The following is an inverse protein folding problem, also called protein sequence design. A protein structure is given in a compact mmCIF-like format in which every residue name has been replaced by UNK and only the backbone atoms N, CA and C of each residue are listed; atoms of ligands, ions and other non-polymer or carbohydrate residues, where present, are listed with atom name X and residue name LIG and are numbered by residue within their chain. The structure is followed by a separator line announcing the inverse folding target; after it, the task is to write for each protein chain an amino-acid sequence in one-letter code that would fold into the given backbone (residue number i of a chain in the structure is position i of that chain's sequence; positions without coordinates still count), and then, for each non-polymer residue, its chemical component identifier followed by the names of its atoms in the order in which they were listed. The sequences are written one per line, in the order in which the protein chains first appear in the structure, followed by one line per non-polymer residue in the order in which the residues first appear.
data_IF_489612451916
#
_entry.id   IF_489612451916
#
_cell.length_a   1.000
_cell.length_b   1.000
_cell.length_c   1.000
_cell.angle_alpha   90.00
_cell.angle_beta   90.00
_cell.angle_gamma   90.00
#
_symmetry.space_group_name_H-M   'P 1'
#
loop_
_entity.id
_entity.type
_entity.pdbx_description
1 polymer ?
#
# COMPACT_ATOMS: atom_id res chain seq x y z
N UNK A 1 -7.82 5.57 -1.22
CA UNK A 1 -8.30 6.41 0.19
C UNK A 1 -9.33 7.38 -0.17
N UNK A 2 -10.20 7.56 0.94
CA UNK A 2 -11.51 8.61 0.56
C UNK A 2 -11.88 9.59 1.83
N UNK A 3 -12.28 10.59 1.54
CA UNK A 3 -12.66 11.82 2.44
C UNK A 3 -14.16 11.68 2.92
N UNK A 4 -14.37 11.58 3.53
CA UNK A 4 -16.26 11.71 3.76
C UNK A 4 -16.54 12.69 4.71
N UNK A 5 -17.79 13.72 4.12
CA UNK A 5 -17.82 14.26 5.41
C UNK A 5 -18.95 13.98 6.62
N UNK A 6 -18.41 13.97 7.93
CA UNK A 6 -19.25 13.03 8.87
C UNK A 6 -20.01 13.95 9.68
N UNK A 7 -20.59 15.37 9.31
CA UNK A 7 -21.38 15.87 9.65
C UNK A 7 -22.21 16.94 8.45
N UNK A 8 -23.00 17.30 8.30
CA UNK A 8 -24.07 18.46 7.54
C UNK A 8 -22.79 19.62 7.55
N UNK A 9 -22.61 19.95 9.15
CA UNK A 9 -21.99 21.42 9.37
C UNK A 9 -20.43 20.91 8.39
N UNK A 10 -19.61 20.22 8.41
CA UNK A 10 -18.64 19.56 7.50
C UNK A 10 -18.79 20.06 6.03
N UNK A 11 -19.19 19.80 5.39
CA UNK A 11 -20.43 19.50 4.22
C UNK A 11 -20.42 20.96 3.60
N UNK A 12 -21.03 21.32 4.56
CA UNK A 12 -21.46 23.00 3.83
C UNK A 12 -20.49 24.07 4.24
N UNK A 13 -20.18 23.63 5.24
CA UNK A 13 -18.56 24.61 5.27
C UNK A 13 -17.29 24.32 4.00
N UNK A 14 -17.53 23.42 4.02
CA UNK A 14 -16.91 22.72 2.40
C UNK A 14 -17.35 23.45 1.16
N UNK A 15 -18.44 23.54 1.18
CA UNK A 15 -19.25 24.30 -0.25
C UNK A 15 -19.47 25.71 -0.27
N UNK A 16 -19.25 26.05 1.17
CA UNK A 16 -18.26 27.78 1.48
C UNK A 16 -17.06 28.40 0.81
N UNK A 17 -16.18 27.15 1.28
CA UNK A 17 -14.76 26.93 0.58
C UNK A 17 -14.29 27.00 -0.69
N UNK A 18 -15.57 25.50 -1.35
CA UNK A 18 -15.40 25.62 -2.70
C UNK A 18 -16.09 27.00 -3.45
N UNK A 19 -17.02 27.76 -2.99
CA UNK A 19 -17.55 28.45 -3.88
C UNK A 19 -16.47 29.61 -4.21
N UNK A 20 -15.66 29.87 -2.92
CA UNK A 20 -14.20 30.65 -3.12
C UNK A 20 -13.16 30.38 -3.78
N UNK A 21 -13.08 28.90 -4.66
CA UNK A 21 -12.17 27.96 -4.81
C UNK A 21 -12.35 28.25 -6.49
N UNK A 22 -11.41 28.24 -7.14
CA UNK A 22 -11.12 28.20 -8.69
C UNK A 22 -11.76 26.59 -8.58
N UNK A 23 -12.52 26.08 -9.22
CA UNK A 23 -13.32 24.88 -9.17
C UNK A 23 -14.33 24.17 -10.10
N UNK A 24 -14.82 25.97 -10.72
CA UNK A 24 -15.32 25.43 -12.76
C UNK A 24 -14.81 24.59 -13.24
N UNK A 25 -15.39 23.43 -13.86
CA UNK A 25 -15.15 22.61 -14.56
C UNK A 25 -13.93 21.40 -14.48
N UNK A 26 -13.83 21.44 -12.93
CA UNK A 26 -13.03 20.48 -12.49
C UNK A 26 -14.43 19.67 -12.10
N UNK A 27 -14.08 18.00 -11.65
CA UNK A 27 -14.96 16.52 -11.49
C UNK A 27 -15.13 16.83 -9.64
N UNK A 28 -15.96 16.38 -9.13
CA UNK A 28 -15.98 16.51 -7.67
C UNK A 28 -14.92 15.36 -7.20
N UNK A 29 -13.94 15.06 -7.25
CA UNK A 29 -12.74 14.55 -7.06
C UNK A 29 -11.59 15.64 -6.98
N UNK A 30 -11.72 16.12 -8.24
CA UNK A 30 -10.83 17.49 -8.39
C UNK A 30 -11.18 18.31 -7.76
N UNK A 31 -12.17 19.48 -7.45
CA UNK A 31 -12.27 19.86 -6.86
C UNK A 31 -12.19 19.78 -4.98
N UNK A 32 -12.52 18.65 -4.65
CA UNK A 32 -12.45 18.10 -3.27
C UNK A 32 -10.87 18.19 -3.20
N UNK A 33 -9.98 17.64 -4.16
CA UNK A 33 -8.76 17.71 -3.67
C UNK A 33 -8.12 18.74 -4.10
N UNK A 34 -8.35 19.68 -5.06
CA UNK A 34 -8.24 21.17 -5.00
C UNK A 34 -8.51 21.71 -3.62
N UNK A 35 -9.63 21.68 -3.05
CA UNK A 35 -9.82 23.20 -1.95
C UNK A 35 -9.21 22.63 -1.37
N UNK A 36 -8.84 21.07 -0.63
CA UNK A 36 -8.46 20.86 0.74
C UNK A 36 -6.83 20.46 0.43
N UNK A 37 -6.28 20.76 -0.40
CA UNK A 37 -4.62 21.40 -0.67
C UNK A 37 -4.71 22.63 -0.13
N UNK A 38 -5.49 23.35 -0.42
CA UNK A 38 -5.20 25.30 -0.12
C UNK A 38 -5.10 25.35 1.44
N UNK A 39 -3.86 25.97 1.54
CA UNK A 39 -3.29 26.13 2.79
C UNK A 39 -4.53 26.85 3.79
N UNK A 40 -5.39 27.52 3.47
CA UNK A 40 -6.21 27.85 4.10
C UNK A 40 -7.22 27.25 4.47
N UNK A 41 -7.69 26.25 3.87
CA UNK A 41 -8.75 25.24 3.95
C UNK A 41 -7.95 23.75 4.97
N UNK A 42 -6.91 24.06 5.33
CA UNK A 42 -6.37 22.95 6.46
C UNK A 42 -7.02 22.77 7.17
N UNK A 43 -7.96 23.65 8.20
CA UNK A 43 -8.98 23.34 8.84
C UNK A 43 -9.85 22.12 8.72
N UNK A 44 -10.36 22.47 7.42
CA UNK A 44 -11.13 21.17 6.32
C UNK A 44 -11.01 20.13 7.12
N UNK A 45 -9.66 19.54 6.65
CA UNK A 45 -8.99 18.44 6.39
C UNK A 45 -9.22 17.26 7.91
N UNK A 46 -9.35 18.12 8.89
CA UNK A 46 -9.43 17.64 10.07
C UNK A 46 -10.75 17.72 10.73
N UNK A 47 -11.58 17.90 9.96
CA UNK A 47 -13.21 18.03 10.08
C UNK A 47 -13.67 16.86 9.53
N UNK A 48 -12.60 15.83 8.15
CA UNK A 48 -13.82 14.97 7.59
C UNK A 48 -12.99 13.45 8.53
N UNK A 49 -13.57 12.53 8.04
CA UNK A 49 -13.46 11.11 8.38
C UNK A 49 -12.60 10.73 7.30
N UNK A 50 -11.63 9.79 7.31
CA UNK A 50 -10.68 9.16 5.97
C UNK A 50 -11.07 8.00 6.33
N UNK A 51 -11.50 7.06 5.30
CA UNK A 51 -11.72 5.56 5.32
C UNK A 51 -10.63 5.52 4.23
N UNK A 52 -10.60 4.55 4.48
CA UNK A 52 -9.36 3.02 4.34
C UNK A 52 -10.25 1.93 3.29
N UNK A 53 -10.37 2.08 2.71
CA UNK A 53 -11.05 0.48 1.47
C UNK A 53 -10.35 0.05 1.06
N UNK A 54 -10.59 -1.39 1.50
CA UNK A 54 -9.80 -2.93 0.62
C UNK A 54 -10.66 -3.54 -0.38
N UNK A 55 -10.47 -3.70 -1.23
CA UNK A 55 -11.68 -4.11 -2.64
C UNK A 55 -13.04 -3.21 -2.51
N UNK A 56 -13.07 -2.08 -1.94
CA UNK A 56 -13.82 -1.69 -2.35
C UNK A 56 -14.64 -1.79 -0.71
N UNK A 57 -14.23 -2.11 0.43
CA UNK A 57 -15.06 -2.84 1.56
C UNK A 57 -14.28 -1.65 2.64
N UNK A 58 -14.87 -1.11 3.18
CA UNK A 58 -14.45 0.23 4.29
C UNK A 58 -14.00 -0.90 5.25
N UNK A 59 -12.56 -0.39 5.51
CA UNK A 59 -11.70 -1.83 6.70
C UNK A 59 -11.20 -0.77 7.92
N UNK A 60 -10.64 0.72 7.66
CA UNK A 60 -10.18 1.31 8.24
C UNK A 60 -10.65 2.28 8.61
N UNK A 61 -10.65 3.60 9.63
CA UNK A 61 -10.50 4.77 9.71
C UNK A 61 -9.00 5.18 9.85
N UNK A 62 -8.75 6.35 8.73
CA UNK A 62 -7.00 6.69 8.87
C UNK A 62 -7.13 7.91 10.45
N UNK A 63 -6.68 7.89 11.27
CA UNK A 63 -6.10 9.06 11.86
C UNK A 63 -4.57 9.25 12.41
N UNK A 64 -4.24 10.73 11.88
CA UNK A 64 -2.63 10.63 11.85
C UNK A 64 -2.25 10.72 13.35
N UNK A 65 -1.23 10.03 13.98
CA UNK A 65 -0.89 10.06 15.47
C UNK A 65 0.34 11.01 15.88
N UNK A 66 0.39 11.90 15.00
CA UNK A 66 1.03 13.53 14.92
C UNK A 66 -0.23 14.39 14.25
N UNK A 67 -0.94 15.23 14.92
CA UNK A 67 -1.79 15.94 14.62
C UNK A 67 -1.38 17.03 13.40
N UNK A 68 0.34 16.94 13.16
CA UNK A 68 0.81 17.48 12.07
C UNK A 68 0.49 16.54 10.59
N UNK A 69 0.39 15.58 10.74
CA UNK A 69 0.53 14.58 9.80
C UNK A 69 -0.62 14.78 8.87
N UNK A 70 -1.72 15.10 9.20
CA UNK A 70 -2.79 15.53 8.13
C UNK A 70 -2.78 15.31 7.04
N UNK A 71 -1.55 16.50 6.60
CA UNK A 71 -1.16 16.69 5.12
C UNK A 71 -0.58 15.82 4.18
N UNK A 72 -0.32 14.48 5.28
CA UNK A 72 -0.46 12.76 4.50
C UNK A 72 -1.46 13.04 3.89
N UNK A 73 -2.38 12.61 4.42
CA UNK A 73 -3.76 12.51 4.23
C UNK A 73 -4.35 13.58 2.56
N UNK A 74 -4.06 14.27 2.79
CA UNK A 74 -4.24 15.49 1.31
C UNK A 74 -3.27 14.84 0.36
N UNK A 75 -2.16 14.68 0.47
CA UNK A 75 -1.14 14.21 -0.49
C UNK A 75 -1.87 13.22 -0.69
N UNK A 76 -2.17 11.95 -0.34
CA UNK A 76 -2.69 10.82 -0.66
C UNK A 76 -3.85 10.88 -1.38
N UNK A 77 -4.66 12.10 -1.58
CA UNK A 77 -5.80 12.03 -2.09
C UNK A 77 -5.41 12.62 -3.38
N UNK A 78 -5.08 11.55 -4.42
CA UNK A 78 -5.08 11.37 -5.86
C UNK A 78 -6.21 12.33 -6.50
N UNK A 79 -5.73 13.54 -7.47
CA UNK A 79 -7.11 13.89 -8.19
C UNK A 79 -8.30 13.19 -9.29
N UNK A 80 -7.34 12.00 -9.69
CA UNK A 80 -7.99 11.26 -10.64
C UNK A 80 -6.94 9.67 -10.27
N UNK A 81 -7.88 9.31 -9.24
CA UNK A 81 -7.45 8.31 -8.37
C UNK A 81 -7.80 7.17 -9.65
N UNK A 82 -7.01 5.85 -9.71
CA UNK A 82 -7.00 4.52 -10.49
C UNK A 82 -6.92 3.36 -9.81
N UNK A 83 -7.85 2.60 -10.15
CA UNK A 83 -7.85 1.37 -9.53
C UNK A 83 -6.55 0.36 -9.83
N UNK A 84 -5.44 0.62 -10.27
CA UNK A 84 -3.99 0.58 -9.87
C UNK A 84 -3.31 1.60 -9.27
N UNK A 85 -3.55 2.25 -8.06
CA UNK A 85 -2.75 2.58 -7.73
C UNK A 85 -2.75 2.22 -6.20
N UNK A 86 -1.46 2.40 -5.36
CA UNK A 86 -1.25 1.81 -4.14
C UNK A 86 -1.10 2.25 -3.37
N UNK A 87 -1.64 2.25 -2.15
CA UNK A 87 -1.58 3.11 -0.66
C UNK A 87 -1.47 2.41 0.43
N UNK A 88 -0.35 2.64 1.07
CA UNK A 88 0.41 1.51 2.34
C UNK A 88 -0.24 2.47 3.14
N UNK A 89 -0.29 2.28 4.28
CA UNK A 89 -0.94 2.82 5.80
C UNK A 89 0.36 2.01 6.35
N UNK A 90 1.32 2.41 7.26
CA UNK A 90 1.60 1.99 8.49
C UNK A 90 1.61 2.83 9.89
N UNK A 91 1.16 2.13 11.03
CA UNK A 91 0.92 2.78 12.19
C UNK A 91 0.39 1.52 12.91
N UNK A 92 -0.34 1.67 13.90
CA UNK A 92 -1.13 0.60 14.72
C UNK A 92 -2.30 0.80 14.82
N UNK A 93 -3.37 -0.41 15.30
CA UNK A 93 -4.52 -0.50 15.65
C UNK A 93 -5.03 -0.07 16.99
N UNK A 94 -6.05 1.31 16.60
CA UNK A 94 -6.68 1.58 17.49
C UNK A 94 -8.16 1.09 17.78
N UNK A 95 -9.07 1.83 18.87
CA UNK A 95 -10.81 0.96 19.22
C UNK A 95 -11.04 0.96 17.58
N UNK A 96 -12.46 0.69 18.51
CA UNK A 96 -13.19 0.44 16.84
C UNK A 96 -13.80 2.40 17.19
N UNK A 97 -14.09 2.64 15.85
CA UNK A 97 -14.16 3.83 15.89
C UNK A 97 -16.22 4.17 16.29
N UNK A 98 -16.46 5.06 17.25
CA UNK A 98 -17.70 5.61 17.65
C UNK A 98 -18.56 5.88 16.17
N UNK A 99 -19.74 5.58 16.51
CA UNK A 99 -20.74 5.97 15.01
C UNK A 99 -21.15 7.49 14.48
N UNK A 100 -20.20 8.31 15.99
CA UNK A 100 -20.51 10.09 15.59
C UNK A 100 -18.96 10.41 14.42
N UNK A 101 -17.97 9.41 14.88
CA UNK A 101 -16.64 9.79 14.41
C UNK A 101 -16.94 9.84 12.68
N UNK A 102 -18.13 8.90 11.86
CA UNK A 102 -17.93 8.95 10.71
C UNK A 102 -19.47 8.26 9.88
N UNK A 103 -20.19 9.14 9.98
CA UNK A 103 -21.93 8.54 9.68
C UNK A 103 -22.57 7.42 9.92
N UNK A 104 -21.86 6.94 11.20
CA UNK A 104 -22.31 5.50 11.47
C UNK A 104 -21.41 4.35 11.21
N UNK A 105 -20.26 4.47 10.59
CA UNK A 105 -19.16 4.11 10.25
C UNK A 105 -18.63 3.14 11.47
N UNK A 106 -18.59 2.12 11.79
CA UNK A 106 -18.10 1.45 13.42
C UNK A 106 -17.09 0.58 12.41
N UNK A 107 -15.67 1.15 12.45
CA UNK A 107 -14.57 0.14 11.75
C UNK A 107 -12.81 0.64 12.63
N UNK A 108 -11.97 -0.36 12.92
CA UNK A 108 -11.01 -0.05 13.77
C UNK A 108 -10.47 1.32 12.86
N UNK A 109 -10.04 1.94 13.89
CA UNK A 109 -9.40 3.01 13.97
C UNK A 109 -7.58 2.40 13.82
N UNK A 110 -7.17 3.29 12.48
CA UNK A 110 -6.20 2.60 11.97
C UNK A 110 -4.91 3.83 12.28
N UNK A 111 -4.28 4.06 13.39
CA UNK A 111 -3.91 5.07 13.68
C UNK A 111 -2.23 5.41 12.93
N UNK A 112 -2.09 6.18 12.07
CA UNK A 112 -0.76 6.20 11.40
C UNK A 112 0.42 6.78 11.51
N UNK A 113 1.95 6.59 11.16
CA UNK A 113 2.91 7.04 11.38
C UNK A 113 3.28 7.63 9.88
N UNK A 114 2.60 6.67 8.82
CA UNK A 114 3.22 7.04 7.72
C UNK A 114 2.29 6.49 6.45
N UNK A 115 2.14 7.36 5.67
CA UNK A 115 1.38 6.87 4.48
C UNK A 115 1.86 6.94 3.05
N UNK A 116 2.29 6.13 2.27
CA UNK A 116 2.47 6.00 0.63
C UNK A 116 1.48 6.09 0.07
N UNK A 117 1.29 6.64 -1.16
CA UNK A 117 0.46 6.94 -2.14
C UNK A 117 1.50 6.69 -3.38
N UNK A 118 1.51 5.86 -3.96
CA UNK A 118 2.13 5.23 -5.67
C UNK A 118 1.28 5.06 -6.44
N UNK A 119 1.47 5.60 -7.85
CA UNK A 119 0.56 5.36 -9.00
C UNK A 119 1.79 4.14 -9.66
N UNK A 120 1.21 3.05 -10.27
CA UNK A 120 1.95 1.90 -11.04
C UNK A 120 3.24 2.59 -11.71
N UNK A 121 3.27 3.25 -12.19
CA UNK A 121 4.16 3.57 -13.44
C UNK A 121 5.21 4.36 -12.24
N UNK A 122 4.87 5.33 -11.11
CA UNK A 122 5.83 5.73 -10.06
C UNK A 122 6.52 4.46 -9.64
N UNK A 123 5.71 3.32 -8.94
CA UNK A 123 6.54 2.21 -7.80
C UNK A 123 7.54 1.88 -9.29
N UNK A 124 7.17 1.80 -10.58
CA UNK A 124 8.11 1.08 -11.68
C UNK A 124 9.15 1.98 -12.05
N UNK A 125 9.11 3.12 -12.18
CA UNK A 125 9.84 4.09 -11.76
C UNK A 125 11.22 4.21 -10.95
N UNK A 126 10.63 3.88 -9.61
CA UNK A 126 11.29 3.97 -8.87
C UNK A 126 12.05 2.87 -8.14
N UNK A 127 11.79 1.60 -9.26
CA UNK A 127 12.59 0.38 -8.87
C UNK A 127 14.20 0.54 -9.25
N UNK A 128 14.85 0.57 -8.99
CA UNK A 128 16.75 0.40 -10.09
C UNK A 128 16.89 -0.70 -10.87
N UNK A 129 16.74 -0.30 -11.86
CA UNK A 129 17.20 -1.59 -13.09
C UNK A 129 18.37 -1.81 -12.77
N UNK A 130 18.84 -3.34 -13.00
CA UNK A 130 19.89 -3.75 -13.19
C UNK A 130 20.95 -3.37 -14.46
N UNK A 131 21.98 -3.53 -14.60
CA UNK A 131 22.42 -2.74 -15.73
C UNK A 131 22.74 -3.74 -17.07
N UNK A 132 22.49 -5.19 -16.48
CA UNK A 132 22.60 -6.49 -17.48
C UNK A 132 21.41 -7.02 -18.19
N UNK A 133 20.41 -6.68 -17.58
CA UNK A 133 18.90 -6.49 -17.87
C UNK A 133 18.38 -5.39 -18.96
N UNK A 134 17.56 -5.69 -20.34
CA UNK A 134 17.52 -4.83 -21.10
C UNK A 134 15.76 -3.76 -20.27
N UNK A 135 15.64 -3.21 -20.81
CA UNK A 135 14.84 -2.09 -20.04
C UNK A 135 13.71 -2.39 -20.34
N UNK A 136 13.45 -2.74 -21.52
CA UNK A 136 11.88 -3.20 -21.74
C UNK A 136 11.62 -4.77 -21.22
N UNK A 137 12.21 -5.57 -21.10
CA UNK A 137 12.12 -6.40 -20.46
C UNK A 137 12.36 -6.02 -19.02
N UNK A 138 12.77 -5.32 -18.43
CA UNK A 138 12.54 -5.55 -16.87
C UNK A 138 11.80 -4.86 -16.81
N UNK A 139 11.15 -4.14 -17.64
CA UNK A 139 9.93 -2.96 -17.42
C UNK A 139 8.48 -4.17 -17.44
N UNK A 140 8.65 -4.75 -18.56
CA UNK A 140 7.67 -6.05 -18.73
C UNK A 140 7.34 -6.75 -17.37
N UNK A 141 8.44 -6.98 -17.26
CA UNK A 141 8.41 -8.39 -16.16
C UNK A 141 8.55 -7.47 -14.57
N UNK A 142 8.50 -6.42 -14.37
CA UNK A 142 8.59 -5.64 -13.11
C UNK A 142 7.08 -5.10 -13.20
N UNK A 143 6.49 -5.03 -14.05
CA UNK A 143 4.61 -4.38 -14.74
C UNK A 143 4.14 -5.98 -14.19
N UNK A 144 4.03 -7.13 -14.31
CA UNK A 144 3.78 -8.72 -14.32
C UNK A 144 3.78 -8.95 -12.72
N UNK A 145 5.31 -8.63 -12.37
CA UNK A 145 5.38 -9.00 -10.78
C UNK A 145 4.06 -8.02 -10.07
N UNK A 146 4.34 -6.83 -10.72
CA UNK A 146 3.87 -5.59 -9.44
C UNK A 146 1.99 -5.93 -9.78
N UNK A 147 2.15 -6.39 -11.04
CA UNK A 147 -0.04 -6.90 -10.47
C UNK A 147 -0.40 -8.35 -10.31
N UNK A 148 0.44 -9.28 -9.97
CA UNK A 148 0.56 -10.33 -8.98
C UNK A 148 1.05 -9.89 -7.81
N UNK A 149 1.17 -8.83 -7.21
CA UNK A 149 1.83 -8.25 -6.02
C UNK A 149 0.27 -7.68 -5.36
N UNK A 150 0.32 -6.95 -6.75
CA UNK A 150 -1.30 -6.11 -5.96
C UNK A 150 -2.02 -6.86 -5.83
N UNK A 151 -2.78 -8.02 -6.66
CA UNK A 151 -3.48 -9.13 -5.85
C UNK A 151 -2.92 -9.80 -4.94
N UNK A 152 -2.04 -10.24 -4.24
CA UNK A 152 -2.01 -10.60 -2.84
C UNK A 152 -1.63 -9.46 -2.19
N UNK A 153 -1.27 -8.51 -2.04
CA UNK A 153 -1.30 -6.81 -1.41
C UNK A 153 -2.84 -6.39 -1.25
N UNK A 154 -3.72 -6.89 -1.60
CA UNK A 154 -5.11 -6.51 -1.84
C UNK A 154 -6.16 -7.52 0.12
N UNK A 155 -4.98 -7.22 0.92
CA UNK A 155 -5.40 -7.76 2.31
C UNK A 155 -5.25 -6.50 3.17
N UNK A 156 -6.19 -6.83 4.50
CA UNK A 156 -6.11 -5.90 5.59
C UNK A 156 -4.93 -5.99 6.48
N UNK A 157 -3.84 -5.86 5.97
CA UNK A 157 -2.58 -5.94 6.78
C UNK A 157 -3.07 -5.96 8.36
N UNK A 158 -3.41 -6.99 8.39
CA UNK A 158 -4.03 -7.02 10.26
C UNK A 158 -3.21 -8.46 10.53
N UNK A 159 -2.76 -9.33 9.81
CA UNK A 159 -2.17 -10.81 9.80
C UNK A 159 -0.60 -10.41 9.69
N UNK A 160 0.10 -11.51 10.45
CA UNK A 160 1.96 -11.32 10.03
C UNK A 160 2.43 -11.32 8.26
N UNK A 161 1.61 -12.49 8.21
CA UNK A 161 1.73 -12.91 6.47
C UNK A 161 1.64 -11.69 5.62
N UNK A 162 0.10 -10.93 5.81
CA UNK A 162 -0.49 -10.02 5.14
C UNK A 162 1.00 -8.65 5.47
N UNK A 163 1.24 -8.45 6.59
CA UNK A 163 2.73 -7.09 6.47
C UNK A 163 3.56 -7.49 6.20
N UNK A 164 4.14 -8.78 6.29
CA UNK A 164 5.10 -9.07 5.53
C UNK A 164 5.46 -8.87 3.93
N UNK A 165 4.04 -9.63 3.13
CA UNK A 165 4.20 -9.30 1.90
C UNK A 165 4.19 -7.96 1.36
N UNK A 166 3.16 -7.31 2.25
CA UNK A 166 2.85 -5.48 1.74
C UNK A 166 4.53 -4.58 2.49
N UNK A 167 5.34 -5.33 3.50
CA UNK A 167 6.61 -4.61 3.05
C UNK A 167 7.41 -5.27 2.57
N UNK A 168 7.58 -6.16 1.85
CA UNK A 168 8.10 -6.39 0.72
C UNK A 168 7.94 -6.05 -0.77
N UNK A 169 6.62 -5.96 -0.67
CA UNK A 169 6.03 -5.18 -2.49
C UNK A 169 6.35 -3.59 -2.35
N UNK A 170 6.71 -3.36 -1.21
CA UNK A 170 6.87 -1.32 -0.85
C UNK A 170 8.26 -1.16 -0.89
N UNK A 171 8.83 -2.20 0.12
CA UNK A 171 10.19 -1.84 1.23
C UNK A 171 11.12 -2.51 0.11
N UNK A 172 11.19 -3.81 -0.65
CA UNK A 172 12.43 -4.45 -1.28
C UNK A 172 12.58 -4.71 -2.60
N UNK A 173 13.03 -3.91 -3.22
CA UNK A 173 13.06 -3.98 -4.85
C UNK A 173 13.77 -4.97 -5.43
N UNK A 174 14.89 -5.94 -4.58
CA UNK A 174 15.83 -6.98 -5.41
C UNK A 174 14.50 -8.02 -5.70
N UNK A 175 13.36 -8.55 -4.84
CA UNK A 175 12.19 -9.05 -5.65
C UNK A 175 11.77 -9.13 -7.03
N UNK A 176 11.87 -7.74 -7.80
CA UNK A 176 11.56 -7.28 -8.71
C UNK A 176 12.93 -7.17 -9.65
N UNK A 177 13.92 -7.25 -9.17
CA UNK A 177 15.33 -7.68 -9.75
C UNK A 177 15.49 -9.26 -10.63
N UNK A 178 14.82 -9.76 -9.43
CA UNK A 178 14.56 -11.51 -9.17
C UNK A 178 13.69 -11.93 -9.87
N UNK A 179 12.82 -11.16 -10.18
CA UNK A 179 11.34 -11.77 -11.20
C UNK A 179 11.64 -11.27 -12.59
N UNK A 180 13.00 -10.21 -12.72
CA UNK A 180 13.05 -9.92 -14.14
C UNK A 180 14.18 -10.81 -14.59
N UNK A 181 14.87 -11.50 -13.81
CA UNK A 181 16.12 -12.77 -13.97
C UNK A 181 15.24 -14.02 -14.11
N UNK A 182 14.15 -14.08 -13.39
CA UNK A 182 13.06 -15.17 -13.25
C UNK A 182 12.87 -14.90 -14.91
N UNK A 183 12.02 -14.41 -15.17
CA UNK A 183 11.57 -13.95 -16.71
C UNK A 183 12.34 -13.59 -17.85
N UNK A 184 13.55 -13.05 -17.64
CA UNK A 184 14.73 -13.58 -18.76
C UNK A 184 15.05 -14.89 -19.17
N UNK A 185 14.81 -15.66 -17.85
CA UNK A 185 14.99 -17.63 -18.00
C UNK A 185 13.79 -18.17 -18.23
N UNK A 186 12.62 -17.34 -19.27
CA UNK A 186 11.82 -17.86 -19.92
C UNK A 186 10.88 -18.87 -18.35
N UNK A 187 10.96 -18.47 -16.92
CA UNK A 187 9.99 -18.86 -15.87
C UNK A 187 9.02 -17.46 -15.22
N UNK A 188 7.91 -17.75 -15.25
CA UNK A 188 7.24 -16.55 -13.73
C UNK A 188 7.42 -17.16 -12.84
N UNK A 189 6.61 -16.06 -11.95
CA UNK A 189 6.01 -15.99 -10.28
C UNK A 189 4.57 -17.33 -10.75
N UNK A 190 4.55 -18.03 -9.85
CA UNK A 190 3.42 -19.19 -9.69
C UNK A 190 3.05 -19.03 -8.48
N UNK A 191 3.56 -18.95 -7.32
CA UNK A 191 3.68 -18.94 -5.71
C UNK A 191 4.15 -18.18 -4.71
N UNK A 192 3.71 -17.18 -3.82
CA UNK A 192 4.15 -16.39 -2.91
C UNK A 192 3.52 -17.21 -1.48
N UNK A 193 4.14 -18.01 -0.80
CA UNK A 193 4.18 -18.44 0.09
C UNK A 193 4.43 -18.02 1.35
N UNK A 194 3.83 -17.77 2.51
CA UNK A 194 4.70 -17.40 3.50
C UNK A 194 4.78 -18.23 4.70
N UNK A 195 5.46 -18.41 6.04
CA UNK A 195 5.04 -19.57 6.93
C UNK A 195 6.17 -18.81 7.92
N UNK A 196 5.89 -19.30 9.34
CA UNK A 196 6.29 -18.52 10.27
C UNK A 196 7.67 -19.33 10.40
N UNK A 197 8.67 -18.20 10.79
CA UNK A 197 10.28 -18.81 10.68
C UNK A 197 10.40 -19.59 12.04
N UNK A 198 11.52 -20.67 11.74
CA UNK A 198 11.86 -21.31 13.57
C UNK A 198 12.85 -20.75 13.95
N UNK A 199 13.16 -19.73 13.28
CA UNK A 199 13.86 -18.99 14.81
C UNK A 199 12.85 -17.79 14.48
N UNK A 200 11.36 -17.75 14.94
CA UNK A 200 10.63 -17.08 15.60
C UNK A 200 11.34 -16.26 17.01
N UNK A 201 11.25 -17.54 17.93
CA UNK A 201 11.35 -17.34 19.40
C UNK A 201 10.64 -16.28 20.31
N UNK A 202 11.05 -14.93 20.46
CA UNK A 202 9.55 -14.08 21.16
C UNK A 202 9.08 -13.32 19.95
N UNK A 203 9.80 -13.22 18.85
CA UNK A 203 9.74 -12.47 17.92
C UNK A 203 8.87 -12.63 16.84
N UNK A 204 7.71 -12.08 16.12
CA UNK A 204 6.91 -12.61 14.66
C UNK A 204 7.43 -12.40 13.53
N UNK A 205 8.84 -13.57 12.99
CA UNK A 205 9.62 -13.92 11.93
C UNK A 205 8.73 -14.53 10.95
N UNK A 206 8.92 -14.49 9.66
CA UNK A 206 8.20 -15.17 8.88
C UNK A 206 9.14 -15.29 7.63
N UNK A 207 9.12 -16.63 6.73
CA UNK A 207 9.64 -16.95 5.38
C UNK A 207 9.26 -16.56 4.63
N UNK A 208 9.03 -15.41 3.62
CA UNK A 208 8.41 -15.42 2.34
C UNK A 208 9.17 -16.22 1.31
N UNK A 209 8.48 -16.61 0.82
CA UNK A 209 8.95 -17.82 -0.26
C UNK A 209 8.46 -17.70 -1.66
N UNK A 210 9.38 -16.99 -2.57
CA UNK A 210 8.99 -17.07 -4.07
C UNK A 210 8.91 -18.46 -4.79
N UNK A 211 8.35 -19.07 -5.45
CA UNK A 211 8.51 -19.78 -6.57
C UNK A 211 8.16 -19.24 -7.91
N UNK A 212 9.17 -19.96 -8.43
CA UNK A 212 9.34 -19.12 -9.89
C UNK A 212 9.33 -20.64 -11.16
N UNK A 213 8.48 -20.93 -11.66
CA UNK A 213 8.11 -22.19 -12.80
C UNK A 213 8.66 -21.47 -14.09
N UNK A 214 9.24 -22.30 -14.36
CA UNK A 214 9.68 -22.25 -16.26
C UNK A 214 8.28 -22.78 -16.74
N UNK A 215 8.22 -21.90 -18.00
CA UNK A 215 7.65 -22.20 -18.81
C UNK A 215 7.17 -23.51 -19.92
N UNK A 216 8.33 -24.42 -19.95
CA UNK A 216 8.84 -25.34 -20.90
C UNK A 216 9.52 -26.27 -20.11
N UNK A 217 9.79 -26.53 -19.36
CA UNK A 217 10.52 -27.50 -18.38
C UNK A 217 10.07 -27.72 -17.14
N UNK A 218 8.51 -26.68 -16.81
CA UNK A 218 8.49 -27.01 -15.63
C UNK A 218 9.14 -27.79 -14.27
N UNK A 219 10.10 -26.87 -14.47
CA UNK A 219 10.99 -26.55 -13.31
C UNK A 219 10.78 -26.08 -12.50
N UNK A 220 10.85 -25.38 -10.96
CA UNK A 220 10.43 -24.64 -10.18
C UNK A 220 11.53 -24.16 -9.19
N UNK A 221 12.09 -22.81 -9.10
CA UNK A 221 12.91 -23.07 -8.20
C UNK A 221 12.48 -21.99 -6.98
N UNK A 222 12.94 -22.09 -6.19
CA UNK A 222 12.66 -21.29 -5.18
C UNK A 222 13.49 -20.49 -4.44
N UNK A 223 12.83 -18.92 -3.84
CA UNK A 223 14.00 -17.97 -3.19
C UNK A 223 12.97 -17.45 -2.10
N UNK A 224 13.84 -17.25 -1.04
CA UNK A 224 13.25 -16.60 0.16
C UNK A 224 13.68 -15.45 0.66
N UNK A 225 12.55 -14.68 1.71
CA UNK A 225 13.28 -13.67 2.49
C UNK A 225 12.67 -13.90 3.71
N UNK A 226 13.57 -13.67 4.43
CA UNK A 226 13.28 -13.37 5.69
C UNK A 226 12.32 -12.25 6.42
N UNK A 227 11.64 -12.01 7.21
CA UNK A 227 11.01 -10.51 7.27
C UNK A 227 10.65 -11.06 8.98
N UNK A 228 11.41 -9.89 9.41
CA UNK A 228 10.63 -9.51 11.01
C UNK A 228 9.43 -8.53 10.51
N UNK A 229 7.91 -9.26 11.84
CA UNK A 229 7.27 -8.33 11.83
C UNK A 229 6.39 -8.26 13.56
N UNK A 230 7.43 -8.07 14.43
CA UNK A 230 7.06 -8.30 15.39
C UNK A 230 6.15 -6.64 16.02
N UNK A 231 6.87 -5.59 15.58
CA UNK A 231 6.38 -4.25 15.37
C UNK A 231 6.21 -3.72 14.53
N UNK A 232 5.95 -2.23 14.70
CA UNK A 232 5.52 -1.24 13.78
C UNK A 232 5.86 -1.47 12.20
N UNK A 233 6.92 -1.29 12.34
CA UNK A 233 8.30 -1.27 10.76
C UNK A 233 9.29 -2.80 10.84
N UNK A 234 8.42 -3.05 9.80
CA UNK A 234 8.87 -4.58 9.51
C UNK A 234 10.31 -4.20 8.64
N UNK A 235 10.93 -5.20 9.35
CA UNK A 235 12.86 -5.49 8.31
C UNK A 235 13.65 -6.64 8.25
N UNK A 236 14.07 -6.79 7.40
CA UNK A 236 14.28 -8.03 7.17
C UNK A 236 15.88 -8.43 7.65
N UNK A 237 15.24 -9.61 8.40
CA UNK A 237 16.18 -10.83 9.09
C UNK A 237 16.96 -11.43 8.15
N UNK A 238 16.81 -12.16 7.05
CA UNK A 238 17.51 -12.82 5.60
C UNK A 238 17.30 -12.06 4.78
N UNK A 239 18.36 -11.42 3.57
CA UNK A 239 17.98 -11.36 2.17
C UNK A 239 17.65 -12.25 1.55
N UNK A 240 17.16 -11.47 0.48
CA UNK A 240 16.26 -12.54 -0.47
C UNK A 240 17.95 -13.96 -0.65
N UNK A 241 17.76 -15.13 -0.75
CA UNK A 241 18.06 -16.22 -0.65
C UNK A 241 17.69 -17.89 -1.43
N UNK A 242 18.24 -18.45 -1.91
CA UNK A 242 18.10 -19.91 -2.20
C UNK A 242 17.14 -20.36 -0.99
N UNK A 243 15.70 -20.98 -1.98
CA UNK A 243 15.41 -21.58 -0.72
C UNK A 243 15.18 -23.35 -1.32
N UNK A 244 15.04 -24.15 -0.15
CA UNK A 244 14.90 -25.40 -0.47
C UNK A 244 13.89 -26.22 0.09
N UNK A 245 13.05 -27.16 -0.19
CA UNK A 245 12.28 -27.67 0.02
C UNK A 245 12.74 -29.12 1.58
N UNK A 246 12.02 -28.61 2.95
CA UNK A 246 13.04 -29.74 3.90
C UNK A 246 11.51 -30.88 4.08
#
# INVERSE_FOLDING_TARGET
MEARFPTLSAEKEFAQAAGRSKTAGLTDQQALSTVLLAKENRYLVRQLCWVFSIEGIETYLLYPRDPSDFDLLITALRPNPSPLDMDVVIGFLGPVAPPEMCNGLMVPILVFDQIYSLDRDALVKSIPKPNDIDKDLFKSAAEELFDKLMQLTDNAGAMDEHRAVNYLAVRYPTIYTKAAEAFAQNASLTAVDVRPSPLSGIRKVVDVIFSYTNRTTDMTEKFFVRVDVTEEFPFLTKKLSPYFDR
#
